data_IF_608327758404
#
_entry.id   IF_608327758404
#
_cell.length_a   1.000
_cell.length_b   1.000
_cell.length_c   1.000
_cell.angle_alpha   90.00
_cell.angle_beta   90.00
_cell.angle_gamma   90.00
#
_symmetry.space_group_name_H-M   'P 1'
#
loop_
_entity.id
_entity.type
_entity.pdbx_description
1 polymer ?
#
# COMPACT_ATOMS: atom_id res chain seq x y z
N UNK A 1 -6.63 7.32 2.13
CA UNK A 1 -5.62 6.76 2.22
C UNK A 1 -4.53 7.14 3.24
N UNK A 2 -3.69 6.02 4.01
CA UNK A 2 -3.00 6.57 4.91
C UNK A 2 -1.58 6.87 3.74
N UNK A 3 -0.46 7.33 5.23
CA UNK A 3 0.92 7.75 4.53
C UNK A 3 2.02 7.01 5.14
N UNK A 4 2.54 6.48 4.94
CA UNK A 4 3.72 5.99 5.05
C UNK A 4 5.06 6.78 4.72
N UNK A 5 6.02 7.16 5.74
CA UNK A 5 7.25 7.59 5.44
C UNK A 5 8.65 6.78 6.12
N UNK A 6 9.63 7.01 6.04
CA UNK A 6 10.96 6.61 7.37
C UNK A 6 12.54 7.09 6.13
N UNK A 7 13.06 6.47 7.09
CA UNK A 7 14.63 6.51 7.26
C UNK A 7 14.99 5.25 7.79
N UNK A 8 16.16 4.29 6.69
CA UNK A 8 17.14 3.49 7.31
C UNK A 8 18.44 3.83 7.03
N UNK A 9 19.30 3.73 8.02
CA UNK A 9 20.89 4.12 8.01
C UNK A 9 21.34 2.50 7.45
N UNK A 10 21.81 2.23 6.00
CA UNK A 10 21.78 0.67 5.89
C UNK A 10 23.31 0.05 6.97
N UNK A 11 23.98 1.06 7.63
CA UNK A 11 25.09 0.08 8.67
C UNK A 11 24.20 0.12 9.84
N UNK A 12 23.03 0.22 10.40
CA UNK A 12 22.34 -0.35 11.04
C UNK A 12 22.70 -0.01 12.36
N UNK A 13 23.50 1.31 12.99
CA UNK A 13 23.98 1.94 13.99
C UNK A 13 23.41 3.26 14.72
N UNK A 14 23.48 4.55 13.49
CA UNK A 14 23.18 5.79 13.62
C UNK A 14 21.40 5.66 13.93
N UNK A 15 20.87 6.77 14.82
CA UNK A 15 19.76 7.07 14.77
C UNK A 15 19.48 7.86 13.79
N UNK A 16 17.94 7.60 13.20
CA UNK A 16 17.38 9.19 12.42
C UNK A 16 17.08 10.27 13.20
N UNK A 17 16.81 11.29 12.70
CA UNK A 17 16.40 12.57 13.39
C UNK A 17 14.61 12.33 13.17
N UNK A 18 14.82 12.87 14.43
CA UNK A 18 12.80 12.72 14.79
C UNK A 18 12.93 14.01 14.31
N UNK A 19 13.18 15.00 14.32
CA UNK A 19 12.52 16.30 13.53
C UNK A 19 12.45 16.04 12.03
N UNK A 20 13.78 15.52 11.44
CA UNK A 20 13.77 14.77 9.99
C UNK A 20 11.98 14.09 9.21
N UNK A 21 12.05 12.84 10.68
CA UNK A 21 11.09 12.15 9.81
C UNK A 21 9.36 13.14 10.21
N UNK A 22 9.58 13.84 11.48
CA UNK A 22 8.02 14.73 11.87
C UNK A 22 7.55 15.16 10.20
N UNK A 23 8.98 16.21 9.62
CA UNK A 23 8.41 16.67 8.58
C UNK A 23 8.58 15.95 7.21
N UNK A 24 8.70 14.55 7.02
CA UNK A 24 8.58 13.93 6.11
C UNK A 24 7.17 13.41 6.20
N UNK A 25 6.55 13.03 7.61
CA UNK A 25 4.77 13.26 8.21
C UNK A 25 4.40 13.97 7.44
N UNK A 26 4.42 15.16 7.88
CA UNK A 26 3.95 16.79 7.77
C UNK A 26 3.79 16.38 6.03
N UNK A 27 4.59 16.65 5.59
CA UNK A 27 4.29 16.23 3.64
C UNK A 27 3.14 15.29 3.35
N UNK A 28 3.10 14.09 4.40
CA UNK A 28 2.03 13.24 4.04
C UNK A 28 0.23 13.94 4.52
N UNK A 29 0.56 14.81 5.16
CA UNK A 29 -0.74 14.95 6.27
C UNK A 29 -2.18 15.01 5.32
N UNK A 30 -2.10 15.40 4.49
CA UNK A 30 -3.27 15.15 3.63
C UNK A 30 -3.78 14.17 2.87
N UNK A 31 -2.98 12.67 3.10
CA UNK A 31 -3.56 11.54 2.98
C UNK A 31 -4.02 11.08 4.48
N UNK A 32 -3.35 10.85 5.72
CA UNK A 32 -4.26 10.78 7.03
C UNK A 32 -3.66 12.01 7.89
N UNK A 33 -5.09 12.75 7.93
CA UNK A 33 -5.22 13.95 8.77
C UNK A 33 -5.56 13.45 10.28
N UNK A 34 -5.89 12.59 10.23
CA UNK A 34 -6.43 12.29 11.79
C UNK A 34 -5.67 11.87 12.95
N UNK A 35 -4.53 10.96 12.59
CA UNK A 35 -3.59 10.93 13.54
C UNK A 35 -1.78 11.07 12.91
N UNK A 36 -0.74 10.22 13.78
CA UNK A 36 0.40 9.90 13.32
C UNK A 36 1.05 9.43 14.34
N UNK A 37 2.01 8.94 14.26
CA UNK A 37 3.10 7.91 14.69
C UNK A 37 4.19 7.83 14.39
N UNK A 38 5.16 7.28 15.12
CA UNK A 38 6.73 7.33 14.96
C UNK A 38 7.03 6.32 15.57
N UNK A 39 8.75 5.84 14.93
CA UNK A 39 9.31 5.00 15.69
C UNK A 39 11.00 5.19 15.49
N UNK A 40 11.77 5.55 16.63
CA UNK A 40 13.23 5.28 16.05
C UNK A 40 14.19 4.73 17.00
N UNK A 41 15.00 4.02 16.19
CA UNK A 41 15.67 3.07 16.61
C UNK A 41 16.91 3.33 16.19
N UNK A 42 17.51 2.39 16.60
CA UNK A 42 19.12 2.62 15.98
C UNK A 42 19.11 1.72 13.94
N UNK A 43 19.95 2.44 13.30
CA UNK A 43 19.48 2.26 12.02
C UNK A 43 17.86 2.42 11.47
N UNK A 44 16.89 2.82 12.39
CA UNK A 44 15.27 2.61 11.60
C UNK A 44 15.04 3.63 12.21
N UNK A 45 13.95 4.71 11.27
CA UNK A 45 13.14 5.80 11.73
C UNK A 45 11.63 5.43 10.78
N UNK A 46 10.78 5.24 11.42
CA UNK A 46 9.36 5.02 10.87
C UNK A 46 8.49 6.35 11.03
N UNK A 47 8.10 6.85 10.24
CA UNK A 47 6.72 7.85 10.47
C UNK A 47 5.60 7.71 9.48
N UNK A 48 4.12 7.45 10.18
CA UNK A 48 2.96 7.00 9.55
C UNK A 48 1.91 8.73 9.73
N UNK A 49 1.02 8.75 8.96
CA UNK A 49 -0.39 9.09 8.71
C UNK A 49 -1.49 8.74 8.59
N UNK A 50 -2.20 8.81 9.68
CA UNK A 50 -3.11 8.38 9.76
C UNK A 50 -4.29 8.20 8.97
N UNK A 51 -5.34 7.86 8.31
CA UNK A 51 -6.84 7.78 8.01
C UNK A 51 -7.49 6.71 8.70
N UNK A 52 -8.17 7.01 9.53
CA UNK A 52 -8.98 5.82 10.23
C UNK A 52 -10.11 5.69 9.48
N UNK A 53 -10.04 4.38 8.86
CA UNK A 53 -10.99 3.72 8.26
C UNK A 53 -11.76 2.18 8.89
N UNK A 54 -10.76 1.44 9.72
CA UNK A 54 -10.83 0.33 10.32
C UNK A 54 -10.36 0.72 12.04
N UNK A 55 -10.79 0.39 12.53
CA UNK A 55 -10.28 0.46 13.82
C UNK A 55 -9.86 1.86 14.60
N UNK A 56 -11.10 2.19 14.67
CA UNK A 56 -11.36 3.87 15.16
C UNK A 56 -10.21 4.00 15.92
N UNK A 57 -10.64 3.44 16.72
CA UNK A 57 -10.03 3.74 18.32
C UNK A 57 -8.81 3.30 18.96
N UNK A 58 -8.26 2.45 18.31
CA UNK A 58 -7.12 1.41 18.82
C UNK A 58 -5.83 1.21 17.41
N UNK A 59 -6.18 1.82 16.11
CA UNK A 59 -5.29 1.74 15.42
C UNK A 59 -4.10 2.34 15.15
N UNK A 60 -3.68 2.78 16.30
CA UNK A 60 -2.71 4.07 15.59
C UNK A 60 -1.21 3.06 15.39
N UNK A 61 -0.49 3.97 14.79
CA UNK A 61 0.93 2.74 13.65
C UNK A 61 2.22 3.68 14.23
N UNK A 62 3.03 2.94 14.64
CA UNK A 62 3.44 2.02 14.44
C UNK A 62 2.72 0.68 15.16
N UNK A 63 2.29 -0.56 14.38
CA UNK A 63 1.95 -1.65 15.33
C UNK A 63 2.85 -2.81 15.63
N UNK A 64 2.86 -3.03 16.55
CA UNK A 64 3.62 -4.47 17.06
C UNK A 64 3.18 -5.48 17.26
N UNK A 65 3.84 -6.57 17.15
CA UNK A 65 3.57 -8.15 17.99
C UNK A 65 3.64 -7.63 19.52
N UNK A 66 3.36 -9.30 20.34
CA UNK A 66 3.03 -8.66 21.19
C UNK A 66 4.42 -8.91 22.56
N UNK A 67 5.20 -9.38 21.67
CA UNK A 67 6.47 -9.13 22.57
C UNK A 67 7.68 -7.61 22.03
N UNK A 68 6.50 -6.95 20.83
CA UNK A 68 7.33 -5.99 20.49
C UNK A 68 8.66 -5.97 19.67
N UNK A 69 8.61 -7.19 19.29
CA UNK A 69 10.60 -7.77 18.38
C UNK A 69 10.11 -7.68 16.84
N UNK A 70 8.67 -7.18 16.31
CA UNK A 70 8.27 -6.95 15.35
C UNK A 70 7.74 -5.45 15.15
N UNK A 71 7.82 -4.52 14.24
CA UNK A 71 6.72 -3.41 14.43
C UNK A 71 6.31 -3.52 12.60
N UNK A 72 5.11 -2.99 12.49
CA UNK A 72 4.67 -2.10 11.11
C UNK A 72 4.26 -0.89 10.85
N UNK A 73 4.39 -0.33 10.06
CA UNK A 73 3.47 1.37 9.59
C UNK A 73 3.25 0.27 7.88
N UNK A 74 1.64 0.67 7.86
CA UNK A 74 0.82 0.20 6.16
C UNK A 74 0.00 1.23 5.97
N UNK A 75 -0.36 1.80 4.67
CA UNK A 75 -0.59 1.95 3.69
C UNK A 75 -1.84 0.97 3.19
N UNK A 76 -2.84 0.84 3.44
CA UNK A 76 -4.08 0.21 2.56
C UNK A 76 -5.00 -0.41 3.74
N UNK A 77 -5.26 -1.38 2.97
CA UNK A 77 -6.80 -2.54 3.44
C UNK A 77 -6.61 -3.59 3.22
N UNK A 78 -6.38 -4.89 4.22
CA UNK A 78 -6.39 -6.04 3.90
C UNK A 78 -7.90 -6.33 4.13
N UNK A 79 -8.44 -6.79 3.20
CA UNK A 79 -10.11 -7.65 2.68
C UNK A 79 -9.88 -8.81 3.64
N UNK A 80 -9.06 -9.65 3.64
CA UNK A 80 -9.35 -10.92 4.39
C UNK A 80 -8.90 -11.09 5.64
N UNK A 81 -9.03 -9.90 6.56
CA UNK A 81 -8.29 -9.90 7.84
C UNK A 81 -8.70 -10.46 8.80
N UNK A 82 -10.35 -10.65 9.08
CA UNK A 82 -11.03 -11.20 9.76
C UNK A 82 -10.85 -12.65 9.92
N UNK A 83 -10.96 -13.24 8.67
CA UNK A 83 -11.14 -14.81 8.88
C UNK A 83 -9.00 -14.75 8.98
N UNK A 84 -8.23 -14.49 8.67
CA UNK A 84 -6.86 -14.13 9.03
C UNK A 84 -6.11 -14.03 10.20
N UNK A 85 -7.47 -13.15 10.91
CA UNK A 85 -7.30 -12.99 12.33
C UNK A 85 -7.48 -14.07 13.42
N UNK A 86 -8.83 -14.76 12.90
CA UNK A 86 -9.65 -15.85 12.76
C UNK A 86 -8.12 -17.24 13.65
N UNK A 87 -7.51 -17.34 12.20
CA UNK A 87 -6.42 -18.66 11.53
C UNK A 87 -5.14 -17.97 12.73
N UNK A 88 -5.06 -17.11 12.83
CA UNK A 88 -3.76 -16.34 13.81
C UNK A 88 -4.36 -16.42 15.21
N UNK A 89 -5.29 -16.24 15.69
CA UNK A 89 -6.09 -16.62 17.15
C UNK A 89 -5.93 -17.80 17.87
N UNK A 90 -6.11 -18.91 16.58
CA UNK A 90 -6.37 -20.42 16.85
C UNK A 90 -4.81 -21.02 16.61
N UNK A 91 -3.82 -20.22 16.70
CA UNK A 91 -2.47 -20.29 16.14
C UNK A 91 -1.69 -19.87 17.61
N UNK A 92 -2.16 -19.25 18.42
CA UNK A 92 -2.20 -18.75 19.99
C UNK A 92 -1.56 -16.76 19.95
N UNK A 93 -1.30 -16.07 18.64
CA UNK A 93 -1.57 -14.98 18.59
C UNK A 93 -2.51 -14.08 19.44
N UNK A 94 -1.93 -12.83 20.12
CA UNK A 94 -3.47 -12.03 20.91
C UNK A 94 -3.09 -11.16 20.03
N UNK A 95 -3.96 -10.29 19.77
CA UNK A 95 -4.38 -9.01 18.88
C UNK A 95 -4.62 -7.81 19.67
N UNK A 96 -3.64 -7.11 20.04
CA UNK A 96 -3.73 -5.53 20.54
C UNK A 96 -4.66 -4.58 19.79
N UNK A 97 -5.19 -5.10 18.83
CA UNK A 97 -6.34 -3.83 18.12
C UNK A 97 -6.72 -4.62 17.09
N UNK A 98 -8.08 -3.82 16.79
CA UNK A 98 -9.24 -4.23 15.55
C UNK A 98 -8.89 -4.10 14.17
N UNK A 99 -7.30 -3.34 13.77
CA UNK A 99 -7.34 -3.12 12.86
C UNK A 99 -6.82 -4.28 11.85
N UNK A 100 -7.01 -4.27 11.06
CA UNK A 100 -6.43 -5.29 9.69
C UNK A 100 -5.48 -5.01 9.41
N UNK A 101 -4.06 -4.10 9.68
CA UNK A 101 -2.76 -4.32 9.99
C UNK A 101 -2.00 -4.66 10.77
N UNK A 102 -2.78 -5.17 12.13
CA UNK A 102 -1.55 -6.10 13.09
C UNK A 102 -1.93 -7.79 12.28
N UNK A 103 -2.92 -7.99 11.25
CA UNK A 103 -2.28 -9.35 10.95
C UNK A 103 -0.88 -9.79 10.53
N UNK A 104 -0.57 -8.12 9.86
CA UNK A 104 0.77 -8.44 9.14
C UNK A 104 1.78 -8.79 10.08
N UNK A 105 1.97 -8.29 11.23
CA UNK A 105 3.15 -8.89 12.17
C UNK A 105 3.03 -10.17 12.61
N UNK A 106 1.70 -10.26 12.79
CA UNK A 106 1.71 -12.13 13.14
C UNK A 106 2.00 -12.89 11.88
N UNK A 107 1.61 -12.75 10.76
CA UNK A 107 1.39 -13.20 9.61
C UNK A 107 3.50 -13.50 9.46
N UNK A 108 4.11 -12.24 9.56
CA UNK A 108 5.68 -12.37 9.67
C UNK A 108 5.95 -13.60 10.75
N UNK A 109 5.34 -13.56 11.75
CA UNK A 109 6.06 -14.48 12.87
C UNK A 109 5.88 -16.14 12.29
N UNK A 110 4.80 -16.11 11.65
CA UNK A 110 4.53 -17.86 10.91
C UNK A 110 4.96 -17.90 9.93
N UNK A 111 5.62 -16.74 9.13
CA UNK A 111 5.68 -17.34 7.34
C UNK A 111 6.99 -16.51 6.68
N UNK A 112 7.54 -15.34 7.62
CA UNK A 112 8.83 -14.50 7.42
C UNK A 112 8.13 -13.72 6.34
N UNK A 113 9.22 -13.65 5.20
CA UNK A 113 8.78 -12.57 4.35
C UNK A 113 7.74 -13.14 3.09
N UNK A 114 7.66 -14.69 3.32
CA UNK A 114 6.16 -15.35 3.01
C UNK A 114 5.22 -14.96 3.49
N UNK A 115 5.04 -13.68 4.12
CA UNK A 115 3.77 -13.45 4.68
C UNK A 115 3.03 -12.77 3.32
N UNK A 116 3.77 -12.01 2.51
CA UNK A 116 3.20 -11.46 1.38
C UNK A 116 2.22 -12.32 0.49
N UNK A 117 2.12 -13.70 0.17
CA UNK A 117 1.89 -14.76 -0.43
C UNK A 117 0.43 -14.71 0.31
N UNK A 118 -0.07 -14.45 1.62
CA UNK A 118 -1.29 -14.55 2.66
C UNK A 118 -1.93 -12.88 2.32
N UNK A 119 -1.43 -12.25 1.47
CA UNK A 119 -2.08 -10.84 1.84
C UNK A 119 -3.26 -10.94 0.67
N UNK A 120 -4.23 -10.21 1.21
CA UNK A 120 -5.53 -9.70 0.06
C UNK A 120 -5.88 -8.41 0.06
N UNK A 121 -5.06 -7.35 -0.53
CA UNK A 121 -5.38 -6.55 -0.54
C UNK A 121 -5.08 -5.57 -1.34
N UNK A 122 -5.06 -3.87 -1.25
CA UNK A 122 -4.61 -3.12 -1.45
C UNK A 122 -3.72 -2.42 -0.06
N UNK A 123 -1.96 -2.39 -0.38
CA UNK A 123 -1.13 -2.50 0.58
C UNK A 123 0.04 -1.68 -0.14
N UNK A 124 1.30 -0.68 1.10
CA UNK A 124 2.06 -0.50 1.19
C UNK A 124 2.39 -0.22 2.46
N UNK A 125 3.71 -1.65 3.00
CA UNK A 125 3.95 -1.49 4.25
C UNK A 125 5.73 -1.41 4.59
N UNK A 126 6.17 -0.62 5.68
CA UNK A 126 7.22 -0.93 5.57
C UNK A 126 7.32 -2.01 7.07
N UNK A 127 7.88 -3.08 7.15
CA UNK A 127 7.59 -4.19 8.69
C UNK A 127 9.39 -4.37 9.03
N UNK A 128 9.92 -4.14 10.37
CA UNK A 128 10.74 -4.02 10.84
C UNK A 128 10.89 -4.88 12.17
N UNK A 129 11.58 -6.01 11.88
CA UNK A 129 12.31 -7.33 13.08
C UNK A 129 13.67 -6.79 13.63
N UNK A 130 13.29 -6.66 14.58
CA UNK A 130 14.32 -5.77 15.53
C UNK A 130 15.22 -7.18 15.91
N UNK A 131 14.72 -7.96 15.82
CA UNK A 131 15.67 -9.44 16.82
C UNK A 131 16.42 -10.17 15.28
N UNK A 132 15.96 -10.39 13.98
CA UNK A 132 16.71 -10.53 13.17
C UNK A 132 17.51 -9.10 12.36
N UNK A 133 17.38 -8.15 12.38
CA UNK A 133 17.54 -6.88 12.11
C UNK A 133 17.23 -7.05 10.85
N UNK A 134 15.79 -6.73 10.22
CA UNK A 134 15.94 -7.18 8.53
C UNK A 134 14.56 -5.94 9.22
N UNK A 135 14.55 -4.96 7.70
CA UNK A 135 13.29 -4.00 7.02
C UNK A 135 12.73 -5.15 5.80
N UNK A 136 11.45 -5.05 5.46
CA UNK A 136 11.01 -5.39 4.48
C UNK A 136 10.06 -3.94 4.19
N UNK A 137 9.90 -3.83 2.97
CA UNK A 137 9.18 -2.79 2.14
C UNK A 137 8.42 -3.56 0.88
N UNK A 138 7.09 -3.59 0.87
CA UNK A 138 6.31 -4.58 0.24
C UNK A 138 5.16 -3.31 -0.32
N UNK A 139 4.82 -3.71 -1.37
CA UNK A 139 4.19 -3.07 -2.28
C UNK A 139 2.69 -4.08 -3.22
N UNK A 140 1.69 -4.10 -2.99
CA UNK A 140 0.77 -4.96 -3.55
C UNK A 140 1.04 -5.54 -4.66
N UNK A 141 0.00 -6.57 -5.14
CA UNK A 141 0.20 -7.09 -6.18
C UNK A 141 0.22 -6.26 -7.90
N UNK A 142 -0.52 -5.58 -7.34
CA UNK A 142 -1.02 -4.40 -8.91
C UNK A 142 -0.57 -2.87 -8.79
N UNK A 143 0.01 -2.53 -7.37
CA UNK A 143 0.63 -1.55 -6.56
C UNK A 143 -0.15 -0.25 -7.18
N UNK A 144 -1.73 -0.88 -6.41
CA UNK A 144 -2.54 0.47 -5.95
C UNK A 144 -2.13 1.38 -5.14
N UNK A 145 -1.48 0.80 -3.79
CA UNK A 145 -0.73 1.57 -2.57
C UNK A 145 0.66 2.44 -3.37
N UNK A 146 0.81 3.73 -3.22
CA UNK A 146 2.10 3.78 -4.05
C UNK A 146 2.84 3.89 -3.03
N UNK A 147 5.01 3.53 -3.44
CA UNK A 147 5.77 3.34 -2.13
C UNK A 147 7.10 3.98 -3.04
N UNK A 148 7.61 4.41 -2.47
CA UNK A 148 8.71 4.91 -3.55
C UNK A 148 10.14 4.91 -2.51
N UNK A 149 11.23 4.64 -3.30
CA UNK A 149 12.38 5.05 -2.16
C UNK A 149 13.75 5.57 -2.72
N UNK A 150 14.40 5.89 -2.14
CA UNK A 150 15.95 6.83 -2.63
C UNK A 150 17.21 6.20 -1.59
N UNK A 151 18.82 5.99 -2.13
CA UNK A 151 19.39 5.95 -1.45
C UNK A 151 20.24 7.29 -1.56
N UNK A 152 20.83 7.60 -0.54
CA UNK A 152 21.86 8.67 -0.25
C UNK A 152 22.99 8.30 0.35
N UNK A 153 23.85 7.44 -0.01
CA UNK A 153 24.96 7.09 0.52
C UNK A 153 24.58 6.03 1.00
N UNK A 154 25.14 6.00 2.84
CA UNK A 154 24.70 4.70 3.77
C UNK A 154 22.90 5.04 3.96
N UNK A 155 22.50 5.68 3.76
CA UNK A 155 20.76 6.27 3.85
C UNK A 155 20.19 5.42 2.79
N UNK A 156 18.82 5.05 3.20
CA UNK A 156 17.64 4.87 2.83
C UNK A 156 16.45 5.46 2.58
N UNK A 157 15.68 6.43 2.36
CA UNK A 157 14.68 7.29 2.14
C UNK A 157 13.60 6.26 1.62
N UNK A 158 12.34 6.54 2.45
CA UNK A 158 11.32 5.86 1.68
C UNK A 158 9.85 6.60 2.67
N UNK A 159 8.56 5.96 1.04
CA UNK A 159 7.59 6.71 1.40
C UNK A 159 6.33 7.09 0.38
N UNK A 160 5.29 7.14 0.94
CA UNK A 160 3.96 6.73 0.07
C UNK A 160 4.22 8.19 -0.94
N UNK A 161 4.83 8.91 -0.92
CA UNK A 161 5.01 9.68 -2.31
C UNK A 161 6.52 10.55 -2.02
N UNK A 162 6.58 10.84 -3.58
CA UNK A 162 7.96 10.98 -3.86
C UNK A 162 8.10 12.52 -2.63
N UNK A 163 7.06 13.48 -1.99
CA UNK A 163 7.41 14.72 -1.58
C UNK A 163 8.17 14.39 -0.58
N UNK A 164 7.63 13.01 0.35
CA UNK A 164 7.74 12.82 1.77
C UNK A 164 9.77 12.75 1.72
N UNK A 165 9.89 12.32 0.46
CA UNK A 165 11.21 11.99 0.48
C UNK A 165 12.30 12.94 0.16
N UNK A 166 11.41 14.31 -0.27
CA UNK A 166 11.81 15.58 -0.84
C UNK A 166 12.03 16.18 1.06
N UNK A 167 11.33 16.07 2.02
CA UNK A 167 11.21 16.29 2.83
C UNK A 167 11.85 16.29 3.93
N UNK A 168 12.81 15.30 3.16
CA UNK A 168 13.64 14.80 4.71
C UNK A 168 14.93 15.52 4.68
N UNK A 169 14.86 16.18 3.43
CA UNK A 169 16.15 17.31 3.10
C UNK A 169 17.74 16.65 2.35
N UNK A 170 17.38 15.27 2.35
CA UNK A 170 18.32 14.24 1.79
C UNK A 170 18.39 14.13 0.06
N UNK A 171 17.16 14.23 -0.28
CA UNK A 171 16.90 14.30 -1.45
C UNK A 171 16.52 15.23 -2.10
N UNK A 172 17.21 15.27 -3.00
CA UNK A 172 17.39 16.55 -4.02
C UNK A 172 16.08 16.17 -4.96
N UNK A 173 15.46 17.73 -5.42
CA UNK A 173 14.27 17.50 -6.55
C UNK A 173 14.56 17.93 -7.94
N UNK A 174 15.80 17.14 -8.18
CA UNK A 174 16.63 17.16 -9.70
C UNK A 174 15.35 16.10 -10.81
N UNK A 175 15.17 16.65 -11.78
CA UNK A 175 14.45 16.09 -12.75
C UNK A 175 15.48 14.94 -13.39
N UNK A 176 14.59 13.59 -13.45
CA UNK A 176 15.38 12.25 -14.14
C UNK A 176 14.76 13.02 -15.86
N UNK A 177 15.70 13.18 -16.95
CA UNK A 177 15.33 13.63 -18.10
C UNK A 177 14.39 12.08 -18.72
N UNK A 178 15.01 10.73 -18.59
CA UNK A 178 14.31 10.11 -19.14
C UNK A 178 12.97 9.21 -18.35
N UNK A 179 12.96 9.88 -17.18
CA UNK A 179 11.60 9.65 -16.12
C UNK A 179 10.48 10.72 -17.06
N UNK A 180 11.35 11.89 -17.35
CA UNK A 180 10.39 12.67 -17.89
C UNK A 180 9.34 12.51 -19.55
N UNK A 181 11.15 11.98 -20.17
CA UNK A 181 10.54 11.59 -21.41
C UNK A 181 9.74 10.12 -21.61
N UNK A 182 9.51 9.06 -20.64
CA UNK A 182 8.74 7.89 -19.91
C UNK A 182 7.47 8.91 -20.05
N UNK A 183 6.97 9.46 -19.08
CA UNK A 183 5.90 10.33 -18.52
C UNK A 183 4.78 11.13 -19.82
N UNK A 184 5.94 11.76 -20.64
CA UNK A 184 5.42 12.43 -21.92
C UNK A 184 5.07 11.39 -23.22
N UNK A 185 5.60 10.61 -23.09
CA UNK A 185 5.54 9.49 -23.87
C UNK A 185 4.04 8.04 -23.61
N UNK A 186 4.32 7.85 -22.59
CA UNK A 186 3.05 6.86 -21.94
C UNK A 186 1.95 7.59 -21.11
N UNK A 187 2.13 8.93 -20.89
CA UNK A 187 1.24 9.27 -20.53
C UNK A 187 0.97 8.87 -18.79
N UNK A 188 1.75 8.08 -18.06
CA UNK A 188 1.80 6.96 -17.12
C UNK A 188 3.19 6.55 -16.86
N UNK A 189 3.72 6.77 -15.74
CA UNK A 189 5.11 5.96 -15.17
C UNK A 189 4.60 4.18 -14.60
N UNK A 190 4.72 3.38 -16.24
CA UNK A 190 4.28 2.16 -15.58
C UNK A 190 5.55 1.07 -15.06
N UNK A 191 6.92 1.78 -15.02
CA UNK A 191 7.77 0.99 -14.30
C UNK A 191 8.29 1.92 -12.95
N UNK A 192 9.59 1.16 -12.75
CA UNK A 192 10.73 1.40 -11.40
C UNK A 192 10.57 3.26 -11.26
N UNK A 193 11.28 3.86 -12.50
CA UNK A 193 11.83 4.51 -13.05
C UNK A 193 10.38 5.73 -12.74
N UNK A 194 11.12 7.13 -11.71
CA UNK A 194 9.81 8.04 -11.75
C UNK A 194 10.70 9.28 -12.10
N UNK A 195 10.04 10.33 -12.05
CA UNK A 195 10.85 11.45 -12.83
C UNK A 195 11.66 12.55 -11.80
N UNK A 196 11.77 11.74 -11.16
CA UNK A 196 13.00 12.87 -9.89
C UNK A 196 14.44 11.46 -10.19
N UNK A 197 15.57 12.01 -10.12
CA UNK A 197 17.08 11.19 -10.23
C UNK A 197 17.19 10.48 -9.19
N UNK A 198 17.56 9.57 -9.10
CA UNK A 198 17.95 8.92 -7.79
C UNK A 198 16.46 8.55 -6.71
N UNK A 199 14.90 8.38 -7.22
CA UNK A 199 14.33 8.00 -7.02
C UNK A 199 13.52 7.37 -7.62
N UNK A 200 12.95 6.02 -6.67
CA UNK A 200 12.10 4.80 -7.22
C UNK A 200 11.13 4.32 -6.64
N UNK A 201 9.97 3.48 -7.81
CA UNK A 201 9.27 3.09 -7.40
C UNK A 201 9.35 1.90 -6.95
N UNK A 202 8.65 0.89 -5.58
CA UNK A 202 9.07 -0.23 -5.92
C UNK A 202 8.17 -0.89 -6.99
N UNK A 203 8.47 -1.84 -7.51
CA UNK A 203 7.25 -2.23 -8.67
C UNK A 203 6.24 -3.18 -7.77
N UNK A 204 4.93 -3.25 -8.61
CA UNK A 204 3.87 -3.62 -8.02
C UNK A 204 4.28 -5.54 -8.53
N UNK A 205 3.87 -5.96 -6.65
CA UNK A 205 3.78 -7.68 -6.61
C UNK A 205 6.01 -8.09 -6.18
N UNK A 206 6.49 -6.72 -5.60
CA UNK A 206 7.45 -6.64 -4.98
C UNK A 206 7.62 -6.21 -3.68
N UNK A 207 8.56 -7.37 -2.98
CA UNK A 207 9.22 -6.13 -1.38
C UNK A 207 10.75 -6.18 -1.80
N UNK A 208 11.16 -5.05 -1.61
CA UNK A 208 12.63 -4.59 -0.94
C UNK A 208 13.33 -5.38 0.43
N UNK A 209 14.05 -6.37 0.47
CA UNK A 209 14.53 -6.70 1.98
C UNK A 209 15.95 -5.95 2.26
N UNK A 210 16.17 -5.65 3.43
CA UNK A 210 17.01 -5.05 4.11
C UNK A 210 17.49 -5.51 5.06
N UNK A 211 18.71 -6.61 5.40
CA UNK A 211 19.19 -7.37 5.79
C UNK A 211 20.21 -6.96 6.55
N UNK A 212 20.14 -5.59 8.08
CA UNK A 212 21.25 -5.35 8.78
C UNK A 212 22.35 -6.14 8.35
N UNK A 213 23.59 -5.97 8.53
CA UNK A 213 25.20 -6.28 8.38
C UNK A 213 25.59 -6.46 9.76
N UNK A 214 26.25 -7.32 10.72
CA UNK A 214 27.02 -7.07 12.15
C UNK A 214 28.42 -6.63 11.34
N UNK A 215 28.86 -7.05 10.87
CA UNK A 215 30.05 -6.22 10.19
C UNK A 215 30.35 -4.77 9.73
N UNK A 216 28.99 -4.11 10.34
CA UNK A 216 29.14 -2.52 10.32
C UNK A 216 29.10 -2.19 8.57
N UNK A 217 29.40 -2.77 7.55
CA UNK A 217 29.18 -2.51 6.01
C UNK A 217 27.73 -1.92 6.03
N UNK A 218 27.21 -0.83 5.06
CA UNK A 218 26.26 -0.90 4.57
C UNK A 218 25.25 -2.06 3.80
N UNK A 219 24.46 -2.39 4.51
CA UNK A 219 23.29 -3.38 3.93
C UNK A 219 22.67 -2.81 2.27
N UNK A 220 22.92 -3.85 1.67
CA UNK A 220 22.32 -3.93 0.28
C UNK A 220 20.94 -3.75 0.15
N UNK A 221 19.97 -2.99 -0.39
CA UNK A 221 18.61 -3.71 -0.23
C UNK A 221 18.30 -4.39 -1.72
N UNK A 222 17.81 -5.36 -1.27
CA UNK A 222 17.53 -6.83 -2.41
C UNK A 222 15.99 -6.90 -2.35
N UNK A 223 15.73 -6.37 -3.76
CA UNK A 223 14.27 -6.50 -4.64
C UNK A 223 14.12 -8.28 -4.79
N UNK A 224 12.68 -8.25 -4.51
CA UNK A 224 11.88 -9.44 -4.61
C UNK A 224 10.53 -9.75 -5.10
N UNK A 225 10.46 -10.30 -6.29
CA UNK A 225 9.07 -10.42 -7.14
C UNK A 225 8.57 -11.52 -6.09
N UNK A 226 7.32 -11.26 -5.63
CA UNK A 226 6.93 -12.24 -4.98
C UNK A 226 4.89 -12.97 -5.50
N UNK A 227 5.26 -11.89 -6.71
CA UNK A 227 3.57 -12.09 -7.54
C UNK A 227 3.49 -11.05 -8.90
N UNK A 228 3.58 -11.79 -9.55
CA UNK A 228 2.97 -11.19 -11.53
C UNK A 228 1.72 -11.73 -11.65
N UNK A 229 1.09 -10.96 -12.84
CA UNK A 229 0.41 -11.70 -13.96
C UNK A 229 0.87 -12.73 -14.44
N UNK A 230 -0.13 -14.15 -14.27
CA UNK A 230 0.06 -15.07 -15.30
C UNK A 230 -0.93 -15.14 -16.35
N UNK A 231 -0.98 -15.24 -17.76
CA UNK A 231 -1.57 -15.02 -18.37
C UNK A 231 -1.50 -16.35 -19.58
N UNK A 232 -2.62 -16.91 -19.59
CA UNK A 232 -2.50 -18.40 -21.18
C UNK A 232 -2.13 -17.89 -21.97
N UNK A 233 -1.12 -18.85 -22.81
CA UNK A 233 -0.50 -18.49 -24.15
C UNK A 233 -1.71 -18.19 -25.06
N UNK A 234 -1.67 -17.84 -26.34
CA UNK A 234 -2.21 -17.42 -27.26
C UNK A 234 -3.00 -18.76 -28.15
N UNK A 235 -4.06 -18.79 -27.92
CA UNK A 235 -4.86 -20.07 -27.88
C UNK A 235 -5.71 -20.95 -26.47
N UNK A 236 -4.62 -20.62 -25.53
CA UNK A 236 -4.97 -21.39 -24.24
C UNK A 236 -6.18 -20.63 -23.39
N UNK A 237 -6.86 -19.25 -24.51
CA UNK A 237 -7.59 -18.84 -23.45
C UNK A 237 -9.24 -19.79 -23.52
N UNK A 238 -9.91 -19.51 -22.54
CA UNK A 238 -11.45 -19.77 -22.41
C UNK A 238 -12.00 -18.99 -22.86
N UNK A 239 -13.14 -19.95 -23.73
CA UNK A 239 -13.83 -18.72 -24.05
C UNK A 239 -14.57 -17.79 -23.55
N UNK A 240 -14.66 -16.48 -23.48
CA UNK A 240 -15.07 -15.49 -22.94
C UNK A 240 -16.90 -15.35 -22.98
N UNK A 241 -17.46 -15.90 -23.98
CA UNK A 241 -19.21 -16.30 -24.27
C UNK A 241 -19.23 -17.38 -23.72
N UNK A 242 -18.48 -18.52 -23.16
CA UNK A 242 -19.21 -19.58 -22.73
C UNK A 242 -20.08 -18.89 -21.03
N UNK A 243 -21.19 -19.88 -20.86
CA UNK A 243 -22.41 -19.68 -19.82
C UNK A 243 -21.47 -19.35 -18.35
N UNK A 244 -19.98 -20.60 -18.36
CA UNK A 244 -19.69 -20.73 -17.03
C UNK A 244 -18.79 -19.87 -16.77
N UNK A 245 -18.01 -18.82 -17.59
CA UNK A 245 -17.05 -17.59 -17.63
C UNK A 245 -17.79 -16.51 -17.19
N UNK A 246 -19.14 -16.09 -17.59
CA UNK A 246 -20.08 -15.60 -17.11
C UNK A 246 -19.95 -15.15 -15.41
N UNK A 247 -20.71 -16.35 -15.80
CA UNK A 247 -21.07 -16.84 -14.28
C UNK A 247 -20.03 -16.66 -13.41
N UNK A 248 -18.12 -17.35 -13.75
CA UNK A 248 -17.62 -17.19 -12.56
C UNK A 248 -17.17 -15.83 -12.74
N UNK A 249 -16.61 -15.11 -13.63
CA UNK A 249 -16.42 -13.20 -13.59
C UNK A 249 -18.02 -12.68 -12.90
N UNK A 250 -19.56 -12.77 -12.52
CA UNK A 250 -20.04 -12.18 -11.82
C UNK A 250 -20.16 -12.53 -10.40
N UNK A 251 -19.39 -13.91 -10.27
CA UNK A 251 -18.96 -14.49 -8.41
C UNK A 251 -18.51 -13.75 -8.13
N UNK A 252 -17.09 -13.47 -8.81
CA UNK A 252 -16.09 -13.48 -8.52
C UNK A 252 -15.88 -11.62 -8.72
N UNK A 253 -16.22 -10.64 -8.92
CA UNK A 253 -16.68 -9.43 -8.99
C UNK A 253 -17.68 -9.10 -8.20
N UNK A 254 -18.91 -10.10 -7.93
CA UNK A 254 -19.39 -9.85 -7.00
C UNK A 254 -19.29 -10.15 -5.43
N UNK A 255 -18.35 -10.97 -4.95
CA UNK A 255 -17.29 -10.87 -4.18
C UNK A 255 -16.10 -9.35 -3.73
N UNK A 256 -15.75 -9.98 -4.76
CA UNK A 256 -14.71 -8.23 -4.74
C UNK A 256 -14.90 -7.51 -4.56
N UNK A 257 -16.46 -6.49 -4.86
CA UNK A 257 -17.17 -5.54 -4.50
C UNK A 257 -17.49 -6.09 -3.08
N UNK A 258 -17.95 -6.93 -2.58
CA UNK A 258 -18.43 -7.00 -1.10
C UNK A 258 -17.62 -7.05 -0.16
N UNK A 259 -16.22 -7.20 -0.65
CA UNK A 259 -15.40 -7.40 0.58
C UNK A 259 -14.45 -5.82 0.42
N UNK A 260 -14.68 -4.82 -0.09
CA UNK A 260 -14.30 -4.19 -0.40
C UNK A 260 -15.11 -2.50 0.52
N UNK A 261 -16.61 -3.00 0.53
CA UNK A 261 -17.70 -2.86 1.34
C UNK A 261 -17.33 -2.72 2.83
N UNK A 262 -16.33 -3.60 3.37
CA UNK A 262 -16.07 -3.56 4.75
C UNK A 262 -15.29 -2.38 5.14
N UNK A 263 -16.05 -1.78 5.97
CA UNK A 263 -15.33 -0.37 6.68
C UNK A 263 -16.31 0.17 7.71
N UNK A 264 -15.38 0.78 8.87
CA UNK A 264 -16.12 1.76 10.27
C UNK A 264 -16.75 2.69 10.02
N UNK A 265 -17.27 3.10 8.54
CA UNK A 265 -17.10 4.87 8.42
C UNK A 265 -18.24 4.73 6.49
N UNK A 266 -18.82 5.61 6.47
CA UNK A 266 -19.79 5.44 5.44
C UNK A 266 -18.86 4.98 3.82
N UNK A 267 -19.38 4.40 3.23
CA UNK A 267 -18.90 3.78 1.98
C UNK A 267 -19.46 4.48 0.45
N UNK A 268 -18.91 4.92 -0.25
CA UNK A 268 -19.90 6.13 -1.30
C UNK A 268 -19.19 5.49 -2.78
N UNK A 269 -19.92 5.49 -3.66
CA UNK A 269 -19.12 5.02 -5.22
C UNK A 269 -19.16 6.55 -6.12
N UNK A 270 -17.98 6.55 -7.26
CA UNK A 270 -18.06 7.03 -8.44
C UNK A 270 -18.45 6.75 -9.20
N UNK A 271 -19.62 7.86 -9.82
CA UNK A 271 -20.35 7.26 -10.78
C UNK A 271 -19.76 8.24 -11.79
N UNK A 272 -19.17 7.53 -13.37
CA UNK A 272 -18.94 8.37 -14.48
C UNK A 272 -19.94 8.41 -15.49
N UNK A 273 -20.64 7.60 -15.26
CA UNK A 273 -21.77 7.14 -16.77
C UNK A 273 -21.47 6.07 -17.32
N UNK A 274 -19.93 6.02 -17.12
CA UNK A 274 -19.15 4.67 -18.24
C UNK A 274 -19.72 3.06 -17.11
N UNK A 275 -19.63 2.43 -18.25
CA UNK A 275 -19.76 0.93 -18.02
C UNK A 275 -19.41 0.10 -16.55
N UNK A 276 -18.20 0.67 -16.40
CA UNK A 276 -17.15 0.07 -15.34
C UNK A 276 -18.09 0.56 -14.15
N UNK A 277 -17.72 1.97 -13.85
CA UNK A 277 -18.37 2.50 -12.53
C UNK A 277 -19.93 2.53 -12.00
N UNK A 278 -20.98 2.11 -13.15
CA UNK A 278 -21.99 2.01 -13.23
C UNK A 278 -22.49 0.31 -12.86
N UNK A 279 -21.52 -0.42 -13.30
CA UNK A 279 -21.51 -2.13 -12.61
C UNK A 279 -20.57 -2.30 -11.50
N UNK A 280 -19.75 -1.30 -10.59
CA UNK A 280 -19.19 -1.16 -9.47
C UNK A 280 -20.53 -1.13 -8.83
N UNK A 281 -20.97 -0.08 -8.92
CA UNK A 281 -22.20 0.54 -7.84
C UNK A 281 -23.44 0.02 -8.14
N UNK A 282 -24.37 -0.99 -8.75
CA UNK A 282 -25.11 -1.39 -9.17
C UNK A 282 -24.95 -2.78 -8.32
N UNK A 283 -23.71 -3.51 -8.86
CA UNK A 283 -23.41 -4.44 -7.53
C UNK A 283 -22.65 -4.27 -6.14
N UNK A 284 -22.85 -3.05 -5.83
CA UNK A 284 -22.14 -2.70 -4.42
C UNK A 284 -23.83 -2.37 -3.82
N UNK A 285 -24.93 -1.87 -4.31
CA UNK A 285 -25.98 -1.18 -4.06
C UNK A 285 -27.14 -2.70 -4.03
N UNK A 286 -26.63 -3.67 -4.82
CA UNK A 286 -27.33 -5.20 -4.57
C UNK A 286 -26.66 -5.83 -3.02
N UNK A 287 -24.95 -6.17 -3.61
CA UNK A 287 -24.49 -6.55 -1.94
C UNK A 287 -24.99 -6.10 -0.53
N UNK A 288 -25.45 -4.77 -0.71
CA UNK A 288 -25.61 -3.48 0.63
C UNK A 288 -26.85 -3.82 0.99
N UNK A 289 -27.82 -4.39 -0.03
CA UNK A 289 -28.96 -4.01 -0.12
C UNK A 289 -29.94 -3.02 0.07
N UNK A 290 -29.34 -2.13 -0.25
CA UNK A 290 -29.74 -0.23 0.04
C UNK A 290 -29.07 0.28 -1.00
N UNK A 291 -29.18 1.97 -1.83
CA UNK A 291 -28.56 2.76 -2.80
C UNK A 291 -27.31 3.19 -2.11
N UNK A 292 -26.09 3.03 -2.46
CA UNK A 292 -25.14 3.46 -1.98
C UNK A 292 -25.19 5.09 -2.65
N UNK A 293 -24.74 5.96 -1.60
CA UNK A 293 -24.31 7.58 -1.73
C UNK A 293 -23.15 7.63 -3.15
N UNK A 294 -24.00 8.23 -4.11
CA UNK A 294 -22.41 8.55 -5.24
C UNK A 294 -22.27 9.68 -5.69
N UNK A 295 -21.03 9.87 -6.35
CA UNK A 295 -20.53 11.31 -6.53
C UNK A 295 -19.73 11.14 -7.90
N UNK A 296 -20.71 12.28 -8.81
CA UNK A 296 -20.10 12.50 -10.17
C UNK A 296 -19.22 13.85 -10.12
N UNK A 297 -18.66 13.89 -11.25
CA UNK A 297 -18.06 15.27 -11.91
C UNK A 297 -18.33 15.88 -12.82
N UNK A 298 -18.79 17.38 -12.61
CA UNK A 298 -19.10 18.01 -13.86
C UNK A 298 -17.49 19.01 -14.76
N UNK A 299 -17.37 18.62 -15.85
CA UNK A 299 -16.29 19.67 -16.38
C UNK A 299 -17.00 20.20 -17.50
N UNK A 300 -16.64 21.71 -17.27
CA UNK A 300 -16.89 22.43 -18.39
C UNK A 300 -17.07 22.67 -19.84
N UNK A 301 -16.18 21.33 -20.67
CA UNK A 301 -16.77 21.32 -21.44
C UNK A 301 -17.20 20.00 -21.99
N UNK A 302 -18.47 20.22 -23.09
CA UNK A 302 -19.29 19.63 -23.00
C UNK A 302 -19.34 17.88 -23.88
N UNK A 303 -17.90 17.55 -24.64
CA UNK A 303 -17.11 16.69 -25.09
C UNK A 303 -16.72 15.42 -23.99
N UNK A 304 -16.86 16.41 -22.80
CA UNK A 304 -15.87 15.55 -21.43
C UNK A 304 -16.90 15.47 -19.97
N UNK A 305 -17.69 16.15 -20.47
CA UNK A 305 -18.85 16.13 -19.49
C UNK A 305 -20.22 14.97 -19.50
N UNK A 306 -19.39 13.56 -18.65
CA UNK A 306 -20.83 12.80 -18.49
C UNK A 306 -22.02 12.38 -16.92
N UNK A 307 -22.17 13.79 -16.74
CA UNK A 307 -23.12 13.80 -15.89
C UNK A 307 -24.37 13.65 -16.19
N UNK A 308 -24.98 13.79 -17.55
CA UNK A 308 -26.28 13.23 -17.80
C UNK A 308 -26.34 11.64 -17.85
N UNK A 309 -25.00 11.21 -18.39
CA UNK A 309 -25.33 9.37 -18.37
C UNK A 309 -25.27 9.10 -16.90
N UNK A 310 -23.99 9.84 -15.92
CA UNK A 310 -24.37 9.29 -14.49
C UNK A 310 -25.69 9.49 -14.06
N UNK A 311 -26.35 10.24 -14.38
CA UNK A 311 -28.02 10.85 -13.89
C UNK A 311 -29.11 9.45 -13.94
N UNK A 312 -28.45 8.46 -15.29
CA UNK A 312 -29.50 7.29 -15.77
C UNK A 312 -29.26 6.58 -15.32
#
# INVERSE_FOLDING_TARGET
MCGLAGVLDLKGRRRPDQAMLERMADALRHRGPDDDGFLVAPGIGLAHRRLSIVGLGNGRQPIFNEDRTVAVIFNGELFDYPELKLELEAKGHVFATSTDTEVIVHLYEEHGEGLVHHLKGQFAFALVDFRRRIVLLARDRVGICPLFWSRQGDFLYFGSEIKALLASGAVMPRADRRGLDHLFTFFALGGRRTTFEGVQAIAPGHYVKIAFRSDGRAAEPVERQYWDFDFPDWGEEDDPAAPAAIDAFEQTFARAVEVRLRADVPVVGYLSGGVDSAYVLATAARVAGHALPSFTVRVPDPNLDETDEARE
#
